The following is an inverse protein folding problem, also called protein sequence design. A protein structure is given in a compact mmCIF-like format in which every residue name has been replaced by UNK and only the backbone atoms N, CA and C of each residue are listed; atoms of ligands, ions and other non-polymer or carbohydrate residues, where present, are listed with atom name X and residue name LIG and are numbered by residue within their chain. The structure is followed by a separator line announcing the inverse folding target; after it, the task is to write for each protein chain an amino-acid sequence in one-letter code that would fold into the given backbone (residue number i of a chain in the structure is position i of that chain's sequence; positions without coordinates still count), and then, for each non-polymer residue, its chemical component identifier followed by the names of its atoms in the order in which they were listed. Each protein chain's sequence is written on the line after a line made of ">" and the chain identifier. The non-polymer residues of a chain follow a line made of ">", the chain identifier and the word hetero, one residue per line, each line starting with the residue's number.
data_IF_539795733485
#
_entry.id   IF_539795733485
#
_cell.length_a   1.000
_cell.length_b   1.000
_cell.length_c   1.000
_cell.angle_alpha   90.00
_cell.angle_beta   90.00
_cell.angle_gamma   90.00
#
_symmetry.space_group_name_H-M   'P 1'
#
loop_
_entity.id
_entity.type
_entity.pdbx_description
1 polymer ?
#
# COMPACT_ATOMS: atom_id res chain seq x y z
N UNK A 1 -6.95 15.68 -7.19
CA UNK A 1 -6.46 16.85 -6.88
C UNK A 1 -4.77 16.79 -7.07
N UNK A 2 -4.86 17.98 -7.71
CA UNK A 2 -2.97 18.20 -7.37
C UNK A 2 -2.03 18.49 -6.51
N UNK A 3 -0.95 18.25 -6.26
CA UNK A 3 -0.55 18.18 -5.30
C UNK A 3 0.50 18.87 -5.68
N UNK A 4 1.97 19.78 -4.88
CA UNK A 4 3.36 20.07 -5.08
C UNK A 4 4.17 18.78 -5.35
N UNK A 5 4.07 18.00 -4.69
CA UNK A 5 4.69 16.58 -4.50
C UNK A 5 4.33 15.55 -3.16
N UNK A 6 4.81 14.30 -3.39
CA UNK A 6 4.22 13.18 -2.50
C UNK A 6 4.24 13.42 -1.12
N UNK A 7 5.32 14.54 -0.72
CA UNK A 7 5.88 14.53 1.11
C UNK A 7 4.55 15.43 1.16
N UNK A 8 3.93 16.77 0.40
CA UNK A 8 3.08 17.74 0.73
C UNK A 8 1.71 16.82 0.65
N UNK A 9 1.34 16.13 -0.20
CA UNK A 9 0.20 14.96 -0.01
C UNK A 9 0.26 13.96 1.65
N UNK A 10 1.18 13.75 1.78
CA UNK A 10 1.20 13.14 3.22
C UNK A 10 0.96 13.85 4.37
N UNK A 11 1.41 15.41 4.48
CA UNK A 11 1.38 16.34 5.11
C UNK A 11 -0.66 16.69 5.50
N UNK A 12 -0.97 16.61 3.82
CA UNK A 12 -2.38 17.25 3.84
C UNK A 12 -3.41 16.03 4.50
N UNK A 13 -2.83 14.56 4.14
CA UNK A 13 -3.56 13.80 4.26
C UNK A 13 -3.58 13.44 6.04
N UNK A 14 -2.24 13.82 6.73
CA UNK A 14 -2.15 14.23 8.25
C UNK A 14 -2.85 14.92 8.84
N UNK A 15 -4.00 15.82 8.21
CA UNK A 15 -4.44 17.16 8.79
C UNK A 15 -5.71 16.37 8.95
N UNK A 16 -6.33 15.35 8.22
CA UNK A 16 -7.46 14.73 8.45
C UNK A 16 -7.20 13.84 9.70
N UNK A 17 -6.49 13.50 9.91
CA UNK A 17 -6.18 12.29 11.03
C UNK A 17 -5.02 12.90 12.20
N UNK A 18 -5.56 14.31 12.68
CA UNK A 18 -4.51 15.01 13.49
C UNK A 18 -5.51 14.23 14.85
N UNK A 19 -5.86 13.64 14.81
CA UNK A 19 -6.14 12.95 16.06
C UNK A 19 -5.86 11.92 16.67
N UNK A 20 -4.99 11.10 15.59
CA UNK A 20 -4.06 10.14 15.57
C UNK A 20 -2.87 10.23 15.89
N UNK A 21 -2.27 12.16 16.72
CA UNK A 21 -0.96 12.49 16.62
C UNK A 21 -0.49 11.87 18.12
N UNK A 22 -1.81 11.55 19.02
CA UNK A 22 -0.99 11.27 20.40
C UNK A 22 -1.38 9.30 20.71
N UNK A 23 -1.73 8.86 19.53
CA UNK A 23 -1.35 7.47 19.60
C UNK A 23 -0.70 6.23 19.30
N UNK A 24 0.59 5.38 19.44
CA UNK A 24 0.86 4.52 19.32
C UNK A 24 0.49 3.96 17.75
N UNK A 25 0.30 4.48 16.54
CA UNK A 25 0.10 4.59 15.13
C UNK A 25 1.74 3.64 14.12
N UNK A 26 1.64 3.08 13.67
CA UNK A 26 2.27 2.61 12.50
C UNK A 26 1.38 2.50 10.72
N UNK A 27 2.03 3.87 10.70
CA UNK A 27 1.78 3.54 8.73
C UNK A 27 2.52 3.23 7.79
N UNK A 28 1.72 1.71 7.43
CA UNK A 28 1.85 0.81 6.46
C UNK A 28 1.79 1.47 4.79
N UNK A 29 3.24 1.50 4.23
CA UNK A 29 3.47 2.16 3.00
C UNK A 29 2.94 0.99 2.20
N UNK A 30 1.78 1.07 1.54
CA UNK A 30 1.35 0.11 0.34
C UNK A 30 1.71 -0.31 -1.08
N UNK A 31 2.76 1.13 -1.31
CA UNK A 31 3.53 0.65 -2.66
C UNK A 31 4.83 1.36 -2.34
N UNK A 32 5.77 1.41 -2.90
CA UNK A 32 7.30 1.48 -2.97
C UNK A 32 7.05 3.35 -3.18
N UNK A 33 6.39 3.61 -4.54
CA UNK A 33 6.46 4.95 -4.82
C UNK A 33 5.93 5.94 -3.95
N UNK A 34 4.80 5.36 -3.16
CA UNK A 34 4.04 6.15 -2.22
C UNK A 34 5.01 6.39 -0.66
N UNK A 35 6.03 5.86 -0.82
CA UNK A 35 7.16 5.77 0.75
C UNK A 35 7.04 7.67 1.18
N UNK A 36 7.19 8.11 0.07
CA UNK A 36 7.55 9.91 0.55
C UNK A 36 5.75 10.09 0.76
N UNK A 37 4.85 9.77 0.43
CA UNK A 37 3.99 10.46 0.64
C UNK A 37 3.63 9.73 2.67
N UNK A 38 3.85 8.40 2.53
CA UNK A 38 4.31 7.78 3.78
C UNK A 38 4.65 8.61 4.36
N UNK A 39 6.00 8.67 4.39
CA UNK A 39 7.43 9.62 5.08
C UNK A 39 6.47 11.01 5.44
N UNK A 40 6.14 11.80 4.79
CA UNK A 40 4.68 12.90 4.94
C UNK A 40 3.86 12.71 6.02
N UNK A 41 2.99 12.11 5.74
CA UNK A 41 1.94 11.49 6.93
C UNK A 41 2.53 11.16 7.83
N UNK A 42 3.88 10.01 8.08
CA UNK A 42 4.12 9.44 9.53
C UNK A 42 4.98 11.19 10.39
N UNK A 43 5.50 11.70 9.80
CA UNK A 43 6.33 12.66 10.53
C UNK A 43 5.20 13.83 10.92
N UNK A 44 4.50 14.18 10.46
CA UNK A 44 3.10 14.88 10.90
C UNK A 44 3.06 14.10 12.12
N UNK A 45 2.38 12.73 12.09
CA UNK A 45 1.55 12.47 13.27
C UNK A 45 2.64 12.01 14.32
N UNK A 46 3.93 11.82 14.11
CA UNK A 46 4.45 11.24 15.05
C UNK A 46 4.48 9.71 15.27
N UNK A 47 4.32 9.20 14.58
CA UNK A 47 4.08 7.76 13.99
C UNK A 47 4.89 6.72 13.53
N UNK A 48 4.98 5.51 13.58
CA UNK A 48 6.16 4.67 13.08
C UNK A 48 5.73 4.31 11.43
N UNK A 49 6.67 3.88 10.87
CA UNK A 49 6.62 3.75 9.39
C UNK A 49 7.62 2.69 9.06
N UNK A 50 6.90 1.78 8.19
CA UNK A 50 7.06 0.69 7.44
C UNK A 50 6.70 0.20 6.14
N UNK A 51 7.61 0.15 4.90
CA UNK A 51 6.96 -0.41 3.39
C UNK A 51 6.63 -1.11 3.64
N UNK A 52 5.10 -1.67 3.44
CA UNK A 52 4.80 -2.91 3.45
C UNK A 52 4.59 -3.47 1.85
N UNK A 53 5.88 -4.21 1.23
CA UNK A 53 5.71 -4.53 0.06
C UNK A 53 5.11 -5.67 -0.95
N UNK A 54 4.73 -5.37 -1.40
CA UNK A 54 3.11 -6.09 -2.52
C UNK A 54 3.61 -5.64 -3.88
N UNK A 55 3.53 -6.82 -4.52
CA UNK A 55 3.66 -7.15 -5.39
C UNK A 55 3.06 -7.86 -6.49
N UNK A 56 2.34 -6.98 -7.88
CA UNK A 56 1.17 -7.10 -9.06
C UNK A 56 1.66 -8.30 -9.87
N UNK A 57 0.83 -8.88 -9.90
CA UNK A 57 0.66 -10.24 -10.95
C UNK A 57 -0.33 -9.94 -11.83
N UNK A 58 0.51 -9.63 -13.03
CA UNK A 58 -0.17 -9.21 -14.20
C UNK A 58 0.25 -10.36 -15.38
N UNK A 59 -0.87 -11.18 -16.11
CA UNK A 59 -0.51 -11.76 -17.59
C UNK A 59 -0.09 -11.01 -18.42
N UNK A 60 0.78 -11.57 -19.19
CA UNK A 60 0.77 -11.24 -20.67
C UNK A 60 0.01 -11.21 -21.22
N UNK A 61 -0.66 -10.09 -21.90
CA UNK A 61 -1.87 -10.08 -22.60
C UNK A 61 -2.64 -9.80 -22.46
N UNK A 62 -2.82 -10.01 -21.32
CA UNK A 62 -3.95 -9.74 -20.52
C UNK A 62 -3.81 -7.94 -19.39
N UNK A 63 -4.70 -6.81 -19.90
CA UNK A 63 -4.76 -5.32 -19.04
C UNK A 63 -5.00 -5.61 -17.59
N UNK A 64 -5.55 -6.99 -17.33
CA UNK A 64 -6.06 -6.92 -15.80
C UNK A 64 -5.29 -7.41 -14.36
N UNK A 65 -4.82 -6.54 -13.18
CA UNK A 65 -4.15 -7.14 -13.04
C UNK A 65 -4.98 -8.34 -11.95
N UNK A 66 -3.99 -9.68 -12.04
CA UNK A 66 -5.08 -10.63 -11.33
C UNK A 66 -5.06 -10.72 -9.58
N UNK A 67 -3.80 -10.56 -9.05
CA UNK A 67 -3.55 -10.46 -7.92
C UNK A 67 -2.58 -9.84 -7.64
N UNK A 68 -1.82 -9.98 -6.07
CA UNK A 68 -0.72 -9.87 -6.05
C UNK A 68 0.12 -10.76 -5.24
N UNK A 69 1.09 -10.37 -4.79
CA UNK A 69 2.24 -11.31 -3.95
C UNK A 69 2.51 -10.34 -2.65
N UNK A 70 2.25 -10.79 -1.18
CA UNK A 70 2.81 -10.19 -0.25
C UNK A 70 3.74 -10.62 0.21
N UNK A 71 4.94 -9.96 1.25
CA UNK A 71 5.91 -10.32 2.05
C UNK A 71 5.97 -11.52 2.50
N UNK A 72 4.71 -12.77 2.84
CA UNK A 72 5.04 -13.71 3.07
C UNK A 72 4.75 -15.10 1.78
N UNK A 73 5.09 -14.22 0.78
CA UNK A 73 4.61 -14.99 -0.10
C UNK A 73 3.19 -15.36 -0.66
N UNK A 74 2.55 -15.24 -0.10
CA UNK A 74 0.74 -15.61 -0.52
C UNK A 74 0.97 -14.85 -1.55
N UNK A 75 -0.45 -15.36 -2.77
CA UNK A 75 -1.01 -14.85 -3.70
C UNK A 75 -2.31 -13.92 -3.09
N UNK A 76 -2.30 -13.17 -2.99
CA UNK A 76 -3.96 -12.49 -3.21
C UNK A 76 -4.94 -12.27 -4.20
N UNK A 77 -5.48 -13.21 -4.79
CA UNK A 77 -6.39 -12.44 -5.94
C UNK A 77 -7.12 -10.99 -6.21
N UNK A 78 -7.43 -10.12 -6.98
CA UNK A 78 -7.78 -9.22 -7.14
C UNK A 78 -9.21 -9.58 -6.38
N UNK A 79 -10.02 -8.77 -5.54
CA UNK A 79 -11.38 -9.15 -5.34
C UNK A 79 -12.66 -8.54 -6.58
N UNK A 80 -12.26 -7.91 -7.70
CA UNK A 80 -12.82 -6.99 -8.17
C UNK A 80 -13.14 -7.94 -9.53
N UNK A 81 -12.53 -9.31 -9.13
CA UNK A 81 -12.46 -10.57 -10.17
C UNK A 81 -13.47 -11.15 -9.97
N UNK A 82 -14.84 -11.74 -10.37
CA UNK A 82 -16.05 -12.57 -10.15
C UNK A 82 -15.19 -14.14 -10.11
N UNK A 83 -15.93 -15.20 -9.06
CA UNK A 83 -15.79 -16.41 -9.40
C UNK A 83 -14.97 -17.10 -10.54
N UNK A 84 -16.36 -16.58 -11.60
CA UNK A 84 -15.54 -17.23 -12.62
C UNK A 84 -14.73 -17.01 -13.03
N UNK A 85 -14.28 -15.90 -13.64
CA UNK A 85 -13.46 -14.97 -13.89
C UNK A 85 -11.59 -15.59 -13.22
N UNK A 86 -12.20 -15.89 -11.96
CA UNK A 86 -11.10 -16.40 -11.35
C UNK A 86 -10.43 -17.75 -11.71
N UNK A 87 -11.37 -18.62 -12.14
CA UNK A 87 -11.40 -19.83 -11.59
C UNK A 87 -11.00 -20.38 -13.44
N UNK A 88 -11.49 -19.34 -14.44
CA UNK A 88 -11.12 -19.35 -15.74
C UNK A 88 -9.58 -19.10 -16.15
N UNK A 89 -8.85 -17.75 -15.39
CA UNK A 89 -7.42 -17.77 -15.50
C UNK A 89 -6.76 -18.62 -14.70
N UNK A 90 -7.39 -19.62 -13.31
CA UNK A 90 -6.58 -20.18 -12.95
C UNK A 90 -6.38 -21.79 -13.56
N UNK A 91 -7.60 -21.76 -14.87
CA UNK A 91 -7.31 -22.87 -15.22
C UNK A 91 -6.36 -22.98 -16.35
N UNK A 92 -6.56 -21.76 -17.09
CA UNK A 92 -5.80 -21.75 -18.58
C UNK A 92 -4.19 -21.58 -18.20
N UNK A 93 -3.86 -20.58 -16.96
CA UNK A 93 -2.77 -20.30 -16.44
C UNK A 93 -2.55 -20.32 -15.72
N UNK A 94 -2.32 -21.33 -14.76
CA UNK A 94 -1.94 -21.94 -13.56
C UNK A 94 -0.47 -22.09 -13.27
N UNK A 95 0.07 -22.47 -14.45
CA UNK A 95 1.61 -22.64 -13.83
C UNK A 95 2.23 -21.79 -14.40
N UNK A 96 1.78 -20.18 -15.25
CA UNK A 96 2.50 -19.17 -15.29
C UNK A 96 2.06 -18.23 -14.17
N UNK A 97 0.78 -18.31 -13.23
CA UNK A 97 0.74 -17.89 -12.42
C UNK A 97 1.62 -17.94 -10.74
N UNK A 98 1.85 -19.15 -11.02
CA UNK A 98 3.00 -19.97 -9.86
C UNK A 98 4.46 -19.45 -10.21
N UNK A 99 4.35 -19.31 -11.92
CA UNK A 99 6.39 -18.96 -11.81
C UNK A 99 6.67 -17.38 -11.55
N UNK A 100 4.99 -16.74 -12.19
CA UNK A 100 4.99 -15.09 -11.72
C UNK A 100 5.06 -14.53 -10.32
N UNK A 101 4.44 -15.79 -9.51
CA UNK A 101 4.04 -15.67 -7.99
C UNK A 101 5.75 -15.96 -7.03
N UNK A 102 6.42 -16.76 -7.81
CA UNK A 102 7.87 -17.33 -7.20
C UNK A 102 8.73 -15.72 -7.90
N UNK A 103 8.46 -15.45 -9.35
CA UNK A 103 9.36 -14.35 -9.26
C UNK A 103 8.99 -13.25 -8.15
N UNK A 104 8.03 -12.58 -8.53
CA UNK A 104 7.30 -11.56 -7.54
C UNK A 104 8.08 -11.80 -6.23
N UNK A 105 7.80 -12.94 -5.20
CA UNK A 105 8.38 -13.21 -4.42
C UNK A 105 9.83 -13.05 -4.51
N UNK A 106 10.30 -13.60 -4.87
CA UNK A 106 11.78 -13.23 -5.19
C UNK A 106 12.31 -11.80 -5.06
N UNK A 107 11.60 -11.03 -6.06
CA UNK A 107 11.81 -9.62 -6.04
C UNK A 107 11.36 -9.08 -4.71
N UNK A 108 10.64 -9.24 -4.22
CA UNK A 108 10.32 -8.68 -2.46
C UNK A 108 11.11 -9.12 -1.75
N UNK A 109 11.87 -10.50 -1.72
CA UNK A 109 12.33 -10.96 -0.48
C UNK A 109 14.23 -9.66 -0.90
N UNK A 110 14.67 -9.56 -2.40
CA UNK A 110 15.52 -8.84 -2.54
C UNK A 110 14.88 -7.10 -1.76
N UNK A 111 13.80 -6.67 -2.26
CA UNK A 111 13.57 -5.23 -1.17
C UNK A 111 13.39 -5.54 0.32
N UNK A 112 13.02 -6.28 0.60
CA UNK A 112 13.00 -6.88 2.34
C UNK A 112 14.79 -6.77 2.92
N UNK A 113 15.05 -7.33 2.21
CA UNK A 113 17.08 -7.41 2.50
C UNK A 113 17.32 -5.63 2.39
N UNK A 114 16.38 -4.82 2.02
CA UNK A 114 16.79 -3.13 1.68
C UNK A 114 16.21 -2.42 2.78
N UNK A 115 14.91 -2.47 3.28
CA UNK A 115 14.49 -2.16 4.33
C UNK A 115 13.56 -3.12 5.29
N UNK A 116 14.50 -4.14 5.81
CA UNK A 116 14.47 -4.93 6.92
C UNK A 116 13.21 -5.86 7.17
N UNK A 117 12.98 -6.83 7.55
CA UNK A 117 11.69 -7.47 7.67
C UNK A 117 11.09 -6.98 8.69
N UNK A 118 9.59 -6.74 8.48
CA UNK A 118 8.23 -6.55 9.02
C UNK A 118 8.05 -7.63 10.32
N UNK A 119 8.22 -7.46 11.52
CA UNK A 119 7.66 -7.70 12.84
C UNK A 119 6.72 -7.65 12.74
N UNK A 120 5.74 -8.47 11.90
CA UNK A 120 4.30 -8.47 11.81
C UNK A 120 3.62 -8.33 13.76
N UNK A 121 4.38 -9.39 14.69
CA UNK A 121 3.72 -9.29 15.97
C UNK A 121 3.98 -7.96 17.00
N UNK A 122 4.97 -7.15 16.10
CA UNK A 122 4.61 -5.71 16.70
C UNK A 122 3.72 -4.99 16.76
N UNK A 123 2.78 -5.19 15.31
CA UNK A 123 1.65 -4.38 14.99
C UNK A 123 0.77 -4.52 16.17
N UNK A 124 0.66 -5.56 16.64
CA UNK A 124 -0.59 -5.98 17.94
C UNK A 124 -0.98 -4.90 19.02
N UNK A 125 -2.45 -4.43 19.03
CA UNK A 125 -2.46 -3.10 19.86
C UNK A 125 -1.78 -2.07 19.50
N UNK A 126 -1.80 -1.46 17.96
CA UNK A 126 -1.54 -0.29 17.92
C UNK A 126 -2.73 0.41 16.69
N UNK A 127 -2.49 1.00 16.41
CA UNK A 127 -3.30 1.94 15.41
C UNK A 127 -2.74 1.65 13.69
N UNK A 128 -3.13 0.75 12.91
CA UNK A 128 -2.47 0.38 11.72
C UNK A 128 -3.21 1.67 10.71
N UNK A 129 -2.36 2.56 9.94
CA UNK A 129 -2.69 3.46 9.05
C UNK A 129 -1.92 2.87 7.76
N UNK A 130 -2.97 2.58 6.81
CA UNK A 130 -3.07 2.08 5.30
C UNK A 130 -2.68 3.24 4.29
N UNK A 131 -1.50 3.76 3.71
CA UNK A 131 -1.01 4.98 3.24
C UNK A 131 -0.64 4.19 1.76
N UNK A 132 -1.45 5.53 0.62
CA UNK A 132 -0.87 5.30 -0.65
C UNK A 132 -1.05 6.50 -0.91
N UNK A 133 -0.11 7.20 -2.15
CA UNK A 133 -0.41 8.02 -2.92
C UNK A 133 -1.78 8.30 -3.90
N UNK A 134 -1.79 6.73 -4.70
CA UNK A 134 -2.83 6.79 -5.52
C UNK A 134 -2.92 5.08 -5.63
N UNK A 135 -4.28 4.77 -5.23
CA UNK A 135 -4.75 3.33 -5.92
C UNK A 135 -5.58 3.15 -6.81
N UNK A 136 -5.49 2.76 -7.81
CA UNK A 136 -6.63 2.31 -9.20
C UNK A 136 -6.92 0.89 -9.19
N UNK A 137 -6.44 0.10 -8.09
CA UNK A 137 -7.59 -1.34 -8.04
C UNK A 137 -7.29 -1.66 -6.39
N UNK A 138 -8.34 -2.64 -6.54
CA UNK A 138 -8.41 -3.44 -4.79
C UNK A 138 -6.70 -4.10 -4.31
N UNK A 139 -5.94 -4.96 -5.16
CA UNK A 139 -5.28 -5.64 -4.71
C UNK A 139 -3.88 -5.16 -3.68
N UNK A 140 -3.63 -3.94 -3.60
CA UNK A 140 -2.54 -3.78 -2.70
C UNK A 140 -3.60 -3.75 -1.28
N UNK A 141 -4.59 -3.60 -1.03
CA UNK A 141 -5.52 -3.28 0.05
C UNK A 141 -6.19 -4.92 0.32
N UNK A 142 -6.07 -5.39 -0.22
CA UNK A 142 -6.77 -6.59 -0.06
C UNK A 142 -5.38 -8.06 0.42
N UNK A 143 -4.22 -7.54 -0.53
CA UNK A 143 -2.89 -7.83 0.31
C UNK A 143 -2.51 -7.26 1.42
N UNK A 144 -2.77 -6.34 1.58
CA UNK A 144 -2.10 -5.70 3.09
C UNK A 144 -3.46 -6.40 4.16
N UNK A 145 -4.72 -6.56 3.63
CA UNK A 145 -5.36 -6.85 4.76
C UNK A 145 -5.48 -8.41 5.70
N UNK A 146 -5.03 -8.89 4.41
CA UNK A 146 -4.32 -10.51 4.49
C UNK A 146 -3.08 -11.00 5.54
N UNK A 147 -2.49 -9.72 5.28
CA UNK A 147 -1.41 -9.98 6.45
C UNK A 147 -1.63 -9.31 7.61
N UNK A 148 -2.86 -8.50 8.04
CA UNK A 148 -3.09 -8.26 9.31
C UNK A 148 -4.32 -8.77 9.74
N UNK A 149 -4.89 -9.69 9.14
CA UNK A 149 -5.89 -10.59 9.34
C UNK A 149 -6.05 -11.23 10.67
N UNK A 150 -4.66 -12.10 10.79
CA UNK A 150 -4.24 -12.52 11.79
C UNK A 150 -4.18 -11.86 13.61
N UNK A 151 -3.71 -10.49 13.00
CA UNK A 151 -3.47 -10.02 14.34
C UNK A 151 -4.49 -8.92 14.97
N UNK A 152 -4.26 -8.87 16.30
CA UNK A 152 -5.38 -7.56 17.09
C UNK A 152 -4.87 -6.65 17.35
N UNK A 153 -4.82 -5.72 16.14
CA UNK A 153 -4.93 -4.48 15.78
C UNK A 153 -5.78 -3.61 16.59
N UNK A 154 -5.33 -2.25 17.23
CA UNK A 154 -6.75 -1.32 17.96
C UNK A 154 -7.42 -0.84 16.84
N UNK A 155 -6.76 -0.51 15.96
CA UNK A 155 -7.86 -0.14 14.80
C UNK A 155 -7.02 -0.37 13.34
N UNK A 156 -7.33 -0.30 12.13
CA UNK A 156 -6.88 -0.14 11.05
C UNK A 156 -7.80 1.19 10.09
N UNK A 157 -7.06 1.80 9.54
CA UNK A 157 -7.41 3.24 9.49
C UNK A 157 -7.12 3.76 7.70
N UNK A 158 -7.52 3.63 6.62
CA UNK A 158 -6.97 4.24 5.60
C UNK A 158 -7.24 5.83 4.96
N UNK A 159 -6.23 6.03 4.92
CA UNK A 159 -5.10 7.41 4.55
C UNK A 159 -4.63 7.25 3.28
N UNK A 160 -5.49 7.60 2.04
CA UNK A 160 -5.06 7.40 0.55
C UNK A 160 -5.14 8.69 -0.01
N UNK A 161 -4.38 9.10 -0.71
CA UNK A 161 -4.52 10.66 -1.37
C UNK A 161 -5.50 10.50 -2.47
N UNK A 162 -5.35 9.59 -3.99
CA UNK A 162 -6.32 9.58 -4.75
C UNK A 162 -7.07 7.93 -5.38
N UNK A 163 -7.82 7.71 -5.01
CA UNK A 163 -8.48 6.58 -5.46
C UNK A 163 -10.18 6.45 -6.41
N UNK A 164 -9.66 5.24 -7.02
CA UNK A 164 -10.82 4.89 -7.49
C UNK A 164 -11.87 4.44 -6.16
N UNK A 165 -13.51 4.92 -6.66
CA UNK A 165 -14.67 4.42 -6.43
C UNK A 165 -14.44 2.80 -5.76
N UNK A 166 -14.48 1.91 -6.40
CA UNK A 166 -14.11 0.42 -6.10
C UNK A 166 -13.03 0.39 -5.16
N UNK A 167 -11.94 1.20 -4.82
CA UNK A 167 -10.83 0.83 -3.85
C UNK A 167 -11.74 1.62 -2.37
N UNK A 168 -12.12 3.03 -2.83
CA UNK A 168 -12.76 3.63 -1.86
C UNK A 168 -13.78 2.73 -0.94
N UNK A 169 -14.89 2.18 -1.51
CA UNK A 169 -15.78 1.38 -1.12
C UNK A 169 -15.11 0.23 -0.38
N UNK A 170 -14.07 -0.87 -0.75
CA UNK A 170 -12.95 -1.93 -0.17
C UNK A 170 -12.74 -0.88 1.38
N UNK A 171 -11.73 0.26 1.32
CA UNK A 171 -11.22 0.72 1.87
C UNK A 171 -12.26 0.80 3.03
N UNK A 172 -13.23 1.26 3.11
CA UNK A 172 -14.34 1.78 3.93
C UNK A 172 -15.11 1.07 4.22
N UNK A 173 -15.08 -0.24 3.65
CA UNK A 173 -15.97 -1.76 4.30
C UNK A 173 -14.98 -2.06 5.17
N UNK A 174 -13.85 -2.72 4.75
CA UNK A 174 -12.68 -2.98 5.43
C UNK A 174 -11.78 -2.08 6.77
N UNK A 175 -12.09 -1.04 6.84
CA UNK A 175 -11.28 -0.50 8.27
C UNK A 175 -12.25 0.15 8.76
N UNK A 176 -11.62 0.65 10.20
CA UNK A 176 -12.57 1.17 10.91
C UNK A 176 -12.95 2.73 10.38
N UNK A 177 -12.09 3.51 10.11
CA UNK A 177 -12.25 4.67 9.17
C UNK A 177 -11.47 4.48 8.03
N UNK A 178 -12.07 5.63 7.23
CA UNK A 178 -11.10 5.77 5.74
C UNK A 178 -10.96 7.46 5.94
N UNK A 179 -10.17 8.08 5.21
CA UNK A 179 -10.22 9.42 4.29
C UNK A 179 -8.92 9.11 3.49
N UNK A 180 -10.17 9.91 1.89
CA UNK A 180 -9.05 10.39 1.07
C UNK A 180 -8.84 11.78 0.64
N UNK A 181 -8.20 12.00 -0.03
CA UNK A 181 -7.88 13.37 -0.58
C UNK A 181 -8.40 13.43 -1.48
N UNK A 182 -8.92 12.87 -3.00
CA UNK A 182 -10.54 12.71 -3.99
C UNK A 182 -10.16 10.93 -4.09
N UNK A 183 -11.86 11.09 -4.87
CA UNK A 183 -12.61 9.81 -5.39
C UNK A 183 -12.87 9.65 -6.78
N UNK A 184 -12.14 9.18 -7.34
CA UNK A 184 -12.22 9.44 -8.57
C UNK A 184 -12.33 8.15 -9.73
N UNK A 185 -13.27 8.57 -10.56
CA UNK A 185 -13.80 7.34 -11.76
C UNK A 185 -12.60 7.17 -12.65
N UNK A 186 -12.08 8.04 -13.13
CA UNK A 186 -11.00 7.63 -14.27
C UNK A 186 -10.19 8.44 -13.84
N UNK A 187 -8.95 7.97 -13.82
CA UNK A 187 -7.51 7.96 -13.43
C UNK A 187 -5.89 8.27 -14.59
N UNK A 188 -5.61 9.27 -14.20
CA UNK A 188 -4.50 9.48 -15.22
C UNK A 188 -3.28 8.80 -14.49
N UNK A 189 -2.12 9.08 -15.66
CA UNK A 189 -0.96 8.19 -14.82
C UNK A 189 -0.40 9.23 -13.33
N UNK A 190 -0.28 7.95 -12.63
CA UNK A 190 0.47 8.56 -11.17
C UNK A 190 1.04 10.22 -11.31
N UNK A 191 2.08 10.17 -11.65
CA UNK A 191 2.57 11.44 -12.04
C UNK A 191 2.01 12.37 -12.18
N UNK A 192 0.97 12.22 -12.80
CA UNK A 192 -0.21 13.50 -13.09
C UNK A 192 -0.48 14.83 -12.29
N UNK A 193 -0.71 13.70 -11.06
CA UNK A 193 -1.02 14.48 -9.87
C UNK A 193 -0.10 15.50 -8.92
N UNK A 194 1.18 15.06 -9.79
CA UNK A 194 1.94 16.27 -9.10
C UNK A 194 3.06 17.24 -9.75
N UNK A 195 3.18 18.20 -9.55
CA UNK A 195 3.52 19.21 -10.23
C UNK A 195 4.98 18.89 -10.28
N UNK A 196 5.70 18.47 -9.22
CA UNK A 196 7.15 17.74 -8.98
C UNK A 196 7.14 16.02 -8.40
N UNK A 197 7.30 15.85 -10.13
CA UNK A 197 7.08 14.01 -9.84
C UNK A 197 8.66 13.96 -9.50
N UNK A 198 8.67 12.84 -8.32
CA UNK A 198 10.02 12.12 -8.10
C UNK A 198 10.56 11.17 -8.60
N UNK A 199 12.02 10.97 -8.51
CA UNK A 199 12.87 10.35 -9.31
C UNK A 199 13.62 9.69 -8.66
N UNK A 200 13.47 9.42 -7.12
CA UNK A 200 14.06 8.72 -6.35
C UNK A 200 14.65 7.32 -6.09
N UNK A 201 15.43 6.85 -6.32
CA UNK A 201 15.95 5.51 -6.37
C UNK A 201 15.48 4.79 -4.99
N UNK A 202 15.21 3.43 -5.24
CA UNK A 202 14.92 2.56 -3.45
C UNK A 202 15.85 2.69 -2.60
N UNK A 203 16.89 3.11 -2.63
CA UNK A 203 17.91 3.62 -1.67
C UNK A 203 17.75 5.06 -0.94
N UNK A 204 17.64 5.75 -2.35
CA UNK A 204 17.26 7.06 -1.53
C UNK A 204 16.11 7.02 -0.71
N UNK A 205 15.09 6.54 -1.13
CA UNK A 205 13.21 6.78 -0.69
C UNK A 205 13.89 5.92 0.60
N UNK A 206 14.78 4.55 1.28
CA UNK A 206 14.95 4.51 1.74
C UNK A 206 15.73 5.18 3.08
N UNK A 207 16.87 5.79 2.89
CA UNK A 207 17.36 6.90 3.63
C UNK A 207 16.69 8.32 4.14
N UNK A 208 15.81 8.64 2.93
CA UNK A 208 14.84 9.50 3.43
C UNK A 208 14.20 9.01 4.85
N UNK A 209 13.39 7.49 4.99
CA UNK A 209 12.67 6.87 5.89
C UNK A 209 13.30 6.73 6.90
N UNK A 210 14.61 6.26 6.98
CA UNK A 210 15.88 6.32 8.12
C UNK A 210 16.18 8.14 8.78
N UNK A 211 16.12 8.78 8.18
CA UNK A 211 15.94 9.82 8.74
C UNK A 211 15.09 10.39 9.45
N UNK A 212 13.75 10.11 9.32
CA UNK A 212 12.72 10.02 10.16
C UNK A 212 12.88 9.12 11.69
N UNK A 213 12.46 9.93 13.13
CA UNK A 213 12.93 9.68 14.00
C UNK A 213 12.39 7.98 14.69
N UNK A 214 11.20 7.84 13.78
CA UNK A 214 10.04 6.98 13.94
C UNK A 214 10.37 5.82 12.88
N UNK A 215 10.97 5.85 12.09
CA UNK A 215 11.56 5.21 10.77
C UNK A 215 11.80 3.18 11.79
N UNK A 216 10.88 2.33 11.74
CA UNK A 216 11.28 0.91 12.20
C UNK A 216 11.99 -0.09 10.88
N UNK A 217 12.12 -0.64 11.49
CA UNK A 217 13.76 -1.68 10.92
C UNK A 217 13.31 -2.65 11.43
#
# INVERSE_FOLDING_TARGET
>A
MYFVNRIDLGRSLAQKAEHLKAQDAVVLCLKEDALSTSIGLASELNAWIYPLLIERIVIPGDPRVIGAVNQNGELCYNPGLSLYERQELENDNMALIQDMSRAAFSKLNRHTAIYGPLNINSLNGRVIILCADILRDQVEIAAALEILKPLRTQSIIGLVGNVTNDVADLITIQSDKSDFMDVMTNMFDDEHYFEQPESYSVEERRQLAMNISQYWV
#
